data_IF_931068620919
#
_entry.id   IF_931068620919
#
_cell.length_a   1.000
_cell.length_b   1.000
_cell.length_c   1.000
_cell.angle_alpha   90.00
_cell.angle_beta   90.00
_cell.angle_gamma   90.00
#
_symmetry.space_group_name_H-M   'P 1'
#
loop_
_entity.id
_entity.type
_entity.pdbx_description
1 polymer ?
#
# COMPACT_ATOMS: atom_id res chain seq x y z
N UNK A 1 -27.85 29.69 13.23
CA UNK A 1 -27.44 30.06 14.18
C UNK A 1 -25.54 29.78 13.78
N UNK A 2 -24.73 30.46 13.91
CA UNK A 2 -23.62 30.33 13.23
C UNK A 2 -22.27 29.29 13.85
N UNK A 3 -22.47 28.90 15.60
CA UNK A 3 -21.80 28.36 15.81
C UNK A 3 -22.23 27.29 17.00
N UNK A 4 -22.16 25.93 16.77
CA UNK A 4 -22.92 24.64 17.56
C UNK A 4 -22.95 25.03 19.06
N UNK A 5 -21.31 25.64 20.03
CA UNK A 5 -21.32 25.69 21.08
C UNK A 5 -21.00 27.18 21.74
N UNK A 6 -21.38 27.68 22.75
CA UNK A 6 -20.98 28.92 23.00
C UNK A 6 -20.45 28.37 24.81
N UNK A 7 -19.43 29.49 25.29
CA UNK A 7 -18.72 28.93 26.54
C UNK A 7 -18.67 30.33 26.64
N UNK A 8 -18.95 31.53 27.85
CA UNK A 8 -18.27 32.38 28.45
C UNK A 8 -17.18 32.19 29.51
N UNK A 9 -16.05 32.82 29.53
CA UNK A 9 -14.88 33.06 30.35
C UNK A 9 -14.89 34.86 30.76
N UNK A 10 -14.93 34.61 31.81
CA UNK A 10 -14.06 36.35 32.83
C UNK A 10 -13.55 36.19 33.22
N UNK A 11 -12.14 36.85 33.29
CA UNK A 11 -11.26 37.63 33.80
C UNK A 11 -10.81 38.56 34.54
N UNK A 12 -10.53 38.32 35.89
CA UNK A 12 -9.92 39.50 36.61
C UNK A 12 -9.37 40.19 35.74
N UNK A 13 -8.52 41.49 36.42
CA UNK A 13 -7.25 42.60 35.47
C UNK A 13 -6.29 41.29 36.40
N UNK A 14 -4.88 41.42 35.65
CA UNK A 14 -4.42 40.55 35.72
C UNK A 14 -3.29 40.82 37.19
N UNK A 15 -3.07 42.29 37.32
CA UNK A 15 -2.47 42.84 38.13
C UNK A 15 -3.19 44.42 38.22
N UNK A 16 -3.40 44.98 39.38
CA UNK A 16 -3.76 46.78 39.82
C UNK A 16 -2.29 47.35 39.71
N UNK A 17 -0.60 46.93 39.05
CA UNK A 17 -0.01 48.24 38.90
C UNK A 17 0.42 47.95 37.27
N UNK A 18 0.34 49.55 37.23
CA UNK A 18 0.29 48.78 35.68
C UNK A 18 1.67 49.06 35.05
N UNK A 19 3.02 49.02 35.92
CA UNK A 19 4.18 48.70 35.85
C UNK A 19 4.29 46.99 35.33
N UNK A 20 3.55 45.93 36.12
CA UNK A 20 3.37 44.70 35.90
C UNK A 20 2.47 44.91 34.42
N UNK A 21 1.18 45.66 34.16
CA UNK A 21 0.40 44.65 33.07
C UNK A 21 1.75 45.90 31.33
N UNK A 22 2.18 46.66 31.91
CA UNK A 22 3.45 47.32 30.51
C UNK A 22 4.58 46.23 30.45
N UNK A 23 4.66 45.04 31.09
CA UNK A 23 5.70 43.92 30.67
C UNK A 23 4.86 42.34 31.08
N UNK A 24 4.27 42.07 30.72
CA UNK A 24 3.29 41.03 31.06
C UNK A 24 4.04 39.77 30.40
N UNK A 25 4.87 39.95 29.47
CA UNK A 25 5.74 38.94 29.21
C UNK A 25 6.72 38.39 29.78
N UNK A 26 7.11 39.38 30.69
CA UNK A 26 8.44 38.94 31.68
C UNK A 26 7.87 38.73 32.73
N UNK A 27 6.72 38.95 33.23
CA UNK A 27 6.10 39.38 34.46
C UNK A 27 5.76 37.51 35.14
N UNK A 28 6.59 37.41 36.78
CA UNK A 28 6.33 35.64 37.19
C UNK A 28 4.74 35.88 37.86
N UNK A 29 4.09 34.92 37.36
CA UNK A 29 2.78 34.48 38.42
C UNK A 29 2.42 35.07 39.50
N UNK A 30 3.59 34.91 40.50
CA UNK A 30 3.58 35.20 41.73
C UNK A 30 3.12 36.88 42.17
N UNK A 31 3.36 37.94 40.90
CA UNK A 31 3.45 39.06 40.44
C UNK A 31 1.45 39.46 40.48
N UNK A 32 1.22 38.52 39.77
CA UNK A 32 -0.21 38.48 39.08
C UNK A 32 -1.34 37.90 40.66
N UNK A 33 -2.43 38.53 40.31
CA UNK A 33 -3.66 38.24 40.82
C UNK A 33 -3.71 36.46 40.75
N UNK A 34 -4.16 36.06 42.01
CA UNK A 34 -4.06 34.36 42.18
C UNK A 34 -5.55 34.33 41.56
N UNK A 35 -6.59 35.16 41.76
CA UNK A 35 -8.07 34.86 41.19
C UNK A 35 -7.71 35.06 39.52
N UNK A 36 -6.85 35.55 39.25
CA UNK A 36 -6.69 35.61 37.86
C UNK A 36 -6.01 35.01 36.86
N UNK A 37 -4.83 34.24 37.61
CA UNK A 37 -4.18 32.96 37.90
C UNK A 37 -4.98 31.43 37.85
N UNK A 38 -5.69 31.28 38.59
CA UNK A 38 -6.69 30.57 39.01
C UNK A 38 -7.96 30.18 37.70
N UNK A 39 -8.62 32.19 37.01
CA UNK A 39 -9.13 31.61 36.24
C UNK A 39 -8.17 31.02 34.52
N UNK A 40 -6.87 31.51 34.40
CA UNK A 40 -6.67 30.84 33.31
C UNK A 40 -6.39 29.70 33.48
N UNK A 41 -5.89 28.92 34.42
CA UNK A 41 -6.08 27.70 34.63
C UNK A 41 -6.95 26.96 34.48
N UNK A 42 -8.11 27.07 34.66
CA UNK A 42 -9.71 26.70 34.30
C UNK A 42 -10.07 26.86 32.51
N UNK A 43 -10.01 27.84 32.22
CA UNK A 43 -9.72 28.04 31.26
C UNK A 43 -9.18 27.27 30.18
N UNK A 44 -7.52 27.16 30.79
CA UNK A 44 -6.87 25.97 29.64
C UNK A 44 -6.85 25.03 30.06
N UNK A 45 -7.54 24.45 31.22
CA UNK A 45 -7.93 23.00 31.58
C UNK A 45 -9.32 22.69 30.82
N UNK A 46 -9.99 23.71 30.64
CA UNK A 46 -11.33 23.54 29.85
C UNK A 46 -11.18 23.44 28.00
N UNK A 47 -10.24 24.31 27.80
CA UNK A 47 -10.19 23.92 26.49
C UNK A 47 -9.56 22.93 26.02
N UNK A 48 -8.01 21.97 26.85
CA UNK A 48 -7.68 21.04 26.77
C UNK A 48 -8.63 19.83 26.70
N UNK A 49 -9.69 19.91 27.47
CA UNK A 49 -10.65 18.75 27.56
C UNK A 49 -11.74 19.06 27.13
N UNK A 50 -11.95 20.08 26.01
CA UNK A 50 -13.41 20.05 25.32
C UNK A 50 -12.90 20.47 24.36
N UNK A 51 -11.67 20.87 23.51
CA UNK A 51 -11.59 20.90 22.11
C UNK A 51 -11.67 20.09 21.47
N UNK A 52 -12.79 19.94 20.36
CA UNK A 52 -12.68 18.46 19.54
C UNK A 52 -11.68 18.77 18.03
N UNK A 53 -11.04 17.46 17.53
CA UNK A 53 -10.53 17.88 16.27
C UNK A 53 -10.89 18.63 15.55
N UNK A 54 -10.17 19.36 14.75
CA UNK A 54 -11.14 19.88 13.38
C UNK A 54 -11.35 19.17 12.48
N UNK A 55 -12.35 19.55 12.26
CA UNK A 55 -12.78 18.09 10.77
C UNK A 55 -13.01 19.06 9.73
N UNK A 56 -12.76 18.56 8.47
CA UNK A 56 -13.70 19.03 7.35
C UNK A 56 -14.81 18.26 6.74
N UNK A 57 -15.54 18.91 6.56
CA UNK A 57 -16.92 18.02 6.35
C UNK A 57 -17.23 17.19 7.31
N UNK A 58 -17.28 17.31 8.33
CA UNK A 58 -17.48 16.81 9.53
C UNK A 58 -17.09 15.07 9.38
N UNK A 59 -16.14 14.71 8.26
CA UNK A 59 -15.95 13.40 8.67
C UNK A 59 -14.42 12.90 8.38
N UNK A 60 -13.16 13.62 7.95
CA UNK A 60 -11.69 13.98 7.76
C UNK A 60 -10.88 14.41 9.26
N UNK A 61 -10.38 14.00 9.67
CA UNK A 61 -9.48 14.97 10.31
C UNK A 61 -8.67 15.91 9.97
N UNK A 62 -8.02 16.96 10.53
CA UNK A 62 -7.58 18.22 9.47
C UNK A 62 -6.28 17.87 10.23
N UNK A 63 -4.99 16.89 9.57
CA UNK A 63 -4.26 17.12 9.43
C UNK A 63 -3.20 18.60 9.42
N UNK A 64 -2.01 18.48 9.74
CA UNK A 64 -0.96 19.81 9.07
C UNK A 64 -0.42 19.51 7.66
N UNK A 65 -0.70 19.12 6.82
CA UNK A 65 -0.81 18.90 5.39
C UNK A 65 -2.17 19.11 5.08
N UNK A 66 -3.46 19.03 5.66
CA UNK A 66 -4.36 19.59 5.23
C UNK A 66 -4.62 20.76 5.41
N UNK A 67 -4.32 20.80 6.59
CA UNK A 67 -4.24 22.31 7.38
C UNK A 67 -3.66 23.51 6.22
N UNK A 68 -1.93 23.28 5.77
CA UNK A 68 -1.49 23.59 4.82
C UNK A 68 -1.90 23.69 3.50
N UNK A 69 -2.87 22.83 3.24
CA UNK A 69 -3.41 23.14 2.01
C UNK A 69 -4.91 23.86 1.66
N UNK A 70 -5.32 24.34 2.86
CA UNK A 70 -6.19 25.04 3.42
C UNK A 70 -6.11 26.57 3.88
N UNK A 71 -4.68 26.47 4.07
CA UNK A 71 -4.06 28.40 4.46
C UNK A 71 -3.83 28.55 3.07
N UNK A 72 -3.29 27.56 2.39
CA UNK A 72 -2.46 28.11 0.71
C UNK A 72 -3.87 28.85 0.05
N UNK A 73 -5.23 27.63 -0.17
CA UNK A 73 -6.12 28.01 -0.75
C UNK A 73 -6.80 29.21 -0.74
N UNK A 74 -7.12 29.36 0.67
CA UNK A 74 -7.71 30.33 1.73
C UNK A 74 -6.83 32.06 1.16
N UNK A 75 -5.76 32.04 1.30
CA UNK A 75 -5.32 32.76 0.88
C UNK A 75 -4.92 33.24 -0.04
N UNK A 76 -4.76 32.63 -1.21
CA UNK A 76 -4.56 32.51 -2.71
C UNK A 76 -6.21 33.59 -3.18
N UNK A 77 -7.46 32.60 -2.36
CA UNK A 77 -8.65 33.40 -3.05
C UNK A 77 -8.68 34.83 -2.64
N UNK A 78 -8.31 34.78 -1.55
CA UNK A 78 -8.32 36.30 -0.70
C UNK A 78 -7.33 37.40 -1.47
N UNK A 79 -6.06 36.98 -1.83
CA UNK A 79 -5.27 37.75 -2.99
C UNK A 79 -5.52 38.26 -4.17
N UNK A 80 -6.58 36.89 -4.67
CA UNK A 80 -6.83 37.13 -5.93
C UNK A 80 -8.29 37.87 -6.01
N UNK A 81 -8.96 38.50 -4.87
CA UNK A 81 -10.23 38.74 -5.00
C UNK A 81 -11.54 37.70 -5.39
N UNK A 82 -10.80 36.70 -5.30
CA UNK A 82 -12.18 35.50 -5.76
C UNK A 82 -13.07 35.19 -4.16
N UNK A 83 -13.97 34.36 -4.66
CA UNK A 83 -15.22 34.16 -3.34
C UNK A 83 -14.20 32.83 -2.97
N UNK A 84 -14.11 32.56 -1.72
CA UNK A 84 -14.24 30.98 -1.29
C UNK A 84 -15.52 30.63 -1.48
N UNK A 85 -16.09 29.40 -1.75
CA UNK A 85 -16.42 28.31 -1.38
C UNK A 85 -16.37 27.33 -0.52
N UNK A 86 -16.63 26.74 0.60
CA UNK A 86 -15.80 25.95 1.80
C UNK A 86 -16.13 24.00 0.99
N UNK A 87 -17.22 24.28 0.52
CA UNK A 87 -17.75 23.28 -0.84
C UNK A 87 -16.82 22.83 -1.50
N UNK A 88 -16.26 23.91 -2.24
CA UNK A 88 -15.68 23.84 -3.52
C UNK A 88 -13.93 23.38 -2.76
N UNK A 89 -13.38 24.26 -1.75
CA UNK A 89 -12.33 24.22 -1.36
C UNK A 89 -12.53 22.69 -0.84
N UNK A 90 -13.35 22.27 -0.09
CA UNK A 90 -13.00 20.46 0.23
C UNK A 90 -13.31 19.27 -0.66
N UNK A 91 -13.73 19.69 -2.13
CA UNK A 91 -13.89 18.98 -3.36
C UNK A 91 -12.37 18.84 -3.98
N UNK A 92 -11.78 20.26 -3.72
CA UNK A 92 -10.51 19.94 -4.37
C UNK A 92 -9.33 19.66 -3.41
N UNK A 93 -9.43 19.75 -2.73
CA UNK A 93 -8.64 19.13 -1.05
C UNK A 93 -8.87 17.18 -1.36
N UNK A 94 -9.96 17.50 -1.22
CA UNK A 94 -10.18 15.64 -1.78
C UNK A 94 -9.87 14.87 -2.44
N UNK A 95 -10.02 15.56 -3.77
CA UNK A 95 -9.26 14.99 -4.77
C UNK A 95 -7.93 14.69 -4.94
N UNK A 96 -6.93 15.91 -4.64
CA UNK A 96 -5.67 15.78 -4.30
C UNK A 96 -5.26 14.69 -3.17
N UNK A 97 -5.79 14.57 -2.26
CA UNK A 97 -6.09 13.59 -1.03
C UNK A 97 -6.09 12.17 -1.78
N UNK A 98 -7.15 11.90 -2.22
CA UNK A 98 -7.20 10.38 -3.14
C UNK A 98 -6.59 10.37 -4.83
N UNK A 99 -6.01 11.27 -4.95
CA UNK A 99 -4.86 11.01 -5.71
C UNK A 99 -3.47 10.51 -5.63
N UNK A 100 -3.31 10.71 -4.52
CA UNK A 100 -2.25 10.81 -3.04
C UNK A 100 -2.69 9.33 -2.71
N UNK A 101 -3.64 9.32 -2.29
CA UNK A 101 -4.34 7.57 -1.51
C UNK A 101 -3.66 6.62 -2.24
N UNK A 102 -4.75 7.17 -3.83
CA UNK A 102 -4.32 5.87 -4.80
C UNK A 102 -3.28 5.26 -5.03
N UNK A 103 -1.58 6.47 -5.07
CA UNK A 103 -0.73 6.32 -5.85
C UNK A 103 0.16 5.51 -4.58
N UNK A 104 -0.07 5.83 -3.52
CA UNK A 104 1.14 5.32 -2.64
C UNK A 104 0.77 3.92 -1.88
N UNK A 105 -0.89 3.78 -2.10
CA UNK A 105 -1.29 2.01 -2.27
C UNK A 105 -1.22 1.53 -2.67
N UNK A 106 -1.26 1.90 -4.27
CA UNK A 106 -0.37 0.77 -5.44
C UNK A 106 1.11 0.81 -5.45
N UNK A 107 1.79 1.88 -4.76
CA UNK A 107 3.03 1.45 -4.55
C UNK A 107 3.45 0.38 -3.76
N UNK A 108 2.80 0.68 -2.03
CA UNK A 108 2.24 -0.24 -0.75
C UNK A 108 2.25 -1.62 -1.60
N UNK A 109 1.31 -1.80 -2.59
CA UNK A 109 1.01 -3.38 -3.21
C UNK A 109 2.07 -3.50 -3.67
N UNK A 110 3.25 -3.26 -4.65
CA UNK A 110 4.00 -3.01 -5.21
C UNK A 110 5.59 -3.91 -4.91
N UNK A 111 5.69 -2.52 -3.99
CA UNK A 111 6.82 -3.11 -2.90
C UNK A 111 6.64 -3.95 -2.08
N UNK A 112 5.19 -4.32 -1.49
CA UNK A 112 5.06 -6.00 -0.65
C UNK A 112 5.57 -7.09 -1.13
N UNK A 113 4.90 -7.46 -2.78
CA UNK A 113 4.39 -8.13 -3.73
C UNK A 113 6.29 -8.47 -4.18
N UNK A 114 6.94 -7.53 -4.07
CA UNK A 114 8.32 -7.40 -4.22
C UNK A 114 9.45 -8.12 -3.41
N UNK A 115 9.01 -7.50 -1.64
CA UNK A 115 9.58 -8.07 -0.61
C UNK A 115 9.48 -9.19 -0.10
N UNK A 116 8.15 -9.74 -0.35
CA UNK A 116 7.62 -11.14 0.29
C UNK A 116 7.68 -11.97 -0.66
N UNK A 117 7.50 -11.55 -1.82
CA UNK A 117 7.16 -12.69 -2.99
C UNK A 117 8.81 -13.40 -3.45
N UNK A 118 8.58 -14.49 -3.14
CA UNK A 118 10.06 -15.37 -3.47
C UNK A 118 9.34 -16.19 -5.23
N UNK A 119 9.44 -16.00 -6.23
CA UNK A 119 9.12 -16.22 -7.76
C UNK A 119 9.90 -16.92 -8.38
N UNK A 120 9.42 -18.48 -8.55
CA UNK A 120 8.56 -18.69 -8.93
C UNK A 120 8.02 -18.95 -7.44
N UNK A 121 6.69 -18.81 -7.35
CA UNK A 121 6.24 -19.20 -6.16
C UNK A 121 5.92 -21.03 -6.32
N UNK A 122 5.32 -21.85 -5.00
CA UNK A 122 5.34 -23.36 -5.09
C UNK A 122 4.14 -23.90 -6.21
N UNK A 123 3.27 -22.84 -6.01
CA UNK A 123 1.76 -23.10 -6.49
C UNK A 123 1.20 -21.83 -6.07
N UNK A 124 -0.26 -22.14 -7.42
CA UNK A 124 -1.07 -21.15 -7.59
C UNK A 124 -1.51 -20.29 -6.01
N UNK A 125 -1.95 -21.16 -5.60
CA UNK A 125 -2.77 -20.79 -4.04
C UNK A 125 -1.22 -19.48 -3.53
N UNK A 126 0.02 -20.38 -3.11
CA UNK A 126 0.68 -19.49 -2.30
C UNK A 126 0.80 -17.99 -3.29
N UNK A 127 0.86 -17.95 -4.14
CA UNK A 127 0.68 -16.34 -4.91
C UNK A 127 -0.94 -15.85 -4.50
N UNK A 128 -1.47 -16.53 -4.71
CA UNK A 128 -3.19 -15.86 -4.32
C UNK A 128 -3.14 -15.32 -2.73
N UNK A 129 -2.52 -15.83 -2.06
CA UNK A 129 -2.33 -15.85 -0.78
C UNK A 129 -1.55 -14.67 -0.39
N UNK A 130 -0.42 -14.59 -1.10
CA UNK A 130 0.45 -13.76 -0.88
C UNK A 130 -0.23 -11.89 -1.80
N UNK A 131 -0.73 -11.97 -2.53
CA UNK A 131 -1.67 -11.32 -3.46
C UNK A 131 -2.52 -10.30 -2.42
N UNK A 132 -3.47 -11.64 -1.95
CA UNK A 132 -4.27 -11.03 -0.69
C UNK A 132 -3.89 -10.02 0.02
N UNK A 133 -3.04 -10.89 0.52
CA UNK A 133 -2.67 -9.90 2.10
C UNK A 133 -1.85 -8.81 1.54
N UNK A 134 -1.38 -8.34 0.45
CA UNK A 134 -0.84 -7.34 -0.43
C UNK A 134 -1.96 -5.99 -0.38
N UNK A 135 -2.85 -6.72 -0.86
CA UNK A 135 -4.24 -6.25 -1.35
C UNK A 135 -4.66 -5.38 -0.39
N UNK A 136 -5.05 -6.23 0.75
CA UNK A 136 -5.72 -5.68 2.24
C UNK A 136 -4.72 -4.59 2.76
N UNK A 137 -3.64 -4.35 2.62
CA UNK A 137 -2.94 -3.59 3.57
C UNK A 137 -2.91 -2.67 2.63
N UNK A 138 -2.79 -2.73 1.26
CA UNK A 138 -3.09 -1.19 0.46
C UNK A 138 -4.41 -0.82 0.03
N UNK A 139 -5.50 -1.74 0.44
CA UNK A 139 -6.98 -0.70 0.68
C UNK A 139 -6.96 -0.01 2.36
N UNK A 140 -6.16 -0.85 3.46
CA UNK A 140 -6.10 -0.16 4.38
C UNK A 140 -5.51 1.02 4.23
N UNK A 141 -4.57 1.24 3.32
CA UNK A 141 -4.26 2.71 3.05
C UNK A 141 -4.96 3.92 2.39
N UNK A 142 -4.98 3.03 1.63
CA UNK A 142 -6.40 3.94 0.58
C UNK A 142 -7.56 4.70 1.36
N UNK A 143 -7.92 3.80 2.09
CA UNK A 143 -9.27 3.98 3.14
C UNK A 143 -8.97 5.19 4.15
N UNK A 144 -7.88 4.50 5.18
CA UNK A 144 -7.15 5.65 5.95
C UNK A 144 -7.13 7.31 5.20
N UNK A 145 -6.63 7.48 4.05
CA UNK A 145 -6.55 8.11 3.41
C UNK A 145 -7.51 9.02 2.60
N UNK A 146 -8.03 8.30 1.79
CA UNK A 146 -9.06 8.53 0.96
C UNK A 146 -10.77 9.55 1.77
N UNK A 147 -10.77 10.13 1.06
CA UNK A 147 -12.39 10.69 1.46
C UNK A 147 -13.19 11.54 0.56
N UNK A 148 -14.53 11.89 0.67
CA UNK A 148 -15.34 12.50 -0.30
C UNK A 148 -15.47 12.12 -1.73
N UNK A 149 -15.00 10.67 -1.96
CA UNK A 149 -15.04 10.46 -3.07
C UNK A 149 -16.54 9.30 -3.43
N UNK A 150 -17.51 10.21 -3.70
CA UNK A 150 -19.01 9.92 -3.57
C UNK A 150 -19.71 9.47 -4.65
N UNK A 151 -18.51 9.64 -6.03
CA UNK A 151 -18.69 8.89 -7.36
C UNK A 151 -17.71 7.71 -7.55
N UNK A 152 -16.94 7.28 -6.59
CA UNK A 152 -15.84 5.91 -5.88
C UNK A 152 -15.37 6.19 -7.36
N UNK A 153 -14.66 7.47 -7.80
CA UNK A 153 -14.21 7.43 -9.24
C UNK A 153 -12.81 6.96 -8.77
N UNK A 154 -11.92 7.34 -7.54
CA UNK A 154 -10.62 6.96 -7.02
C UNK A 154 -10.57 5.76 -6.76
N UNK A 155 -11.63 5.03 -6.00
CA UNK A 155 -11.86 3.52 -5.44
C UNK A 155 -11.61 2.49 -6.75
N UNK A 156 -12.41 2.87 -7.89
CA UNK A 156 -12.10 2.54 -8.95
C UNK A 156 -11.34 2.06 -9.70
N UNK A 157 -9.84 3.70 -9.65
CA UNK A 157 -8.84 4.07 -9.74
C UNK A 157 -7.89 2.74 -9.36
N UNK A 158 -7.72 2.67 -7.94
CA UNK A 158 -7.16 1.91 -6.81
C UNK A 158 -7.52 0.31 -7.54
N UNK A 159 -8.65 0.38 -7.41
CA UNK A 159 -8.96 -1.16 -7.76
C UNK A 159 -8.35 -1.79 -9.02
N UNK A 160 -8.27 -0.65 -10.50
CA UNK A 160 -8.10 -1.13 -11.62
C UNK A 160 -6.33 -0.83 -11.20
N UNK A 161 -5.73 -0.27 -10.77
CA UNK A 161 -4.29 -0.34 -10.43
C UNK A 161 -3.78 -1.78 -10.09
N UNK A 162 -4.63 -2.11 -8.77
CA UNK A 162 -4.34 -3.44 -8.25
C UNK A 162 -4.12 -4.77 -9.03
N UNK A 163 -5.16 -4.62 -9.61
CA UNK A 163 -5.68 -5.76 -10.88
C UNK A 163 -4.50 -6.03 -11.95
N UNK A 164 -4.30 -4.55 -12.36
CA UNK A 164 -3.23 -4.39 -13.31
C UNK A 164 -2.27 -4.69 -13.22
N UNK A 165 -1.62 -4.49 -11.47
CA UNK A 165 -0.16 -5.15 -11.42
C UNK A 165 -0.23 -6.50 -10.81
N UNK A 166 -1.54 -6.98 -10.28
CA UNK A 166 -1.56 -8.40 -9.97
C UNK A 166 -1.58 -9.28 -10.85
N UNK A 167 -1.77 -9.20 -12.33
CA UNK A 167 -1.78 -9.38 -13.47
C UNK A 167 0.05 -9.63 -13.93
N UNK A 168 0.43 -8.46 -13.52
CA UNK A 168 1.86 -8.26 -13.87
C UNK A 168 2.94 -9.12 -13.26
N UNK A 169 2.67 -9.16 -11.96
CA UNK A 169 3.35 -10.27 -10.82
C UNK A 169 2.82 -11.69 -11.54
N UNK A 170 1.66 -11.63 -11.62
CA UNK A 170 0.95 -13.49 -11.83
C UNK A 170 1.89 -13.90 -13.40
N UNK A 171 2.19 -12.75 -14.54
CA UNK A 171 2.73 -13.24 -15.60
C UNK A 171 4.42 -13.53 -15.59
N UNK A 172 4.94 -12.34 -14.82
CA UNK A 172 6.31 -12.19 -14.05
C UNK A 172 6.24 -14.15 -13.38
N UNK A 173 5.46 -14.45 -12.86
CA UNK A 173 5.68 -15.66 -11.75
C UNK A 173 5.36 -16.98 -12.72
N UNK A 174 4.35 -16.95 -13.65
CA UNK A 174 5.00 -18.11 -14.71
C UNK A 174 6.07 -18.19 -15.93
N UNK A 175 6.35 -16.86 -15.91
CA UNK A 175 7.76 -16.93 -17.24
C UNK A 175 8.74 -17.37 -16.03
N UNK A 176 8.89 -17.24 -14.89
CA UNK A 176 10.47 -17.34 -13.83
C UNK A 176 9.79 -19.21 -13.65
N UNK A 177 8.50 -19.64 -13.53
CA UNK A 177 8.42 -21.14 -12.96
C UNK A 177 8.57 -21.97 -14.58
N UNK A 178 8.17 -21.38 -15.69
CA UNK A 178 8.54 -21.49 -17.30
C UNK A 178 10.28 -21.74 -17.05
N UNK A 179 10.45 -20.91 -16.92
CA UNK A 179 11.75 -20.59 -17.60
C UNK A 179 12.72 -21.80 -16.40
N UNK A 180 12.41 -21.53 -15.31
CA UNK A 180 13.37 -22.51 -14.48
C UNK A 180 12.94 -23.90 -14.43
N UNK A 181 11.94 -24.26 -14.96
CA UNK A 181 10.92 -26.54 -15.31
C UNK A 181 12.06 -26.80 -16.90
N UNK A 182 12.30 -25.21 -17.66
CA UNK A 182 13.41 -25.60 -18.91
C UNK A 182 14.45 -25.93 -18.46
N UNK A 183 14.86 -24.80 -17.76
CA UNK A 183 16.58 -24.90 -16.86
C UNK A 183 16.35 -26.64 -16.78
N UNK A 184 15.80 -27.21 -15.63
CA UNK A 184 15.41 -28.30 -15.18
C UNK A 184 15.45 -29.61 -16.34
N UNK A 185 14.44 -29.21 -17.36
CA UNK A 185 14.36 -30.23 -17.96
C UNK A 185 15.77 -30.64 -18.90
N UNK A 186 16.14 -28.92 -19.40
CA UNK A 186 18.14 -30.01 -20.17
C UNK A 186 19.00 -29.97 -19.16
N UNK A 187 18.49 -29.60 -17.70
CA UNK A 187 19.53 -30.36 -17.02
C UNK A 187 19.73 -32.09 -16.60
N UNK A 188 18.91 -32.32 -16.86
CA UNK A 188 18.53 -33.93 -16.78
C UNK A 188 18.40 -34.63 -17.66
N UNK A 189 17.74 -34.22 -18.37
CA UNK A 189 17.92 -34.89 -19.64
C UNK A 189 19.29 -34.92 -20.39
N UNK A 190 20.25 -34.19 -20.14
CA UNK A 190 22.03 -33.75 -21.15
C UNK A 190 22.56 -35.49 -21.04
N UNK A 191 22.41 -36.04 -20.51
CA UNK A 191 23.44 -37.45 -20.49
C UNK A 191 22.18 -38.40 -21.15
N UNK A 192 20.96 -38.79 -21.34
CA UNK A 192 19.71 -39.29 -22.14
C UNK A 192 20.03 -38.30 -23.44
N UNK A 193 20.14 -37.50 -23.80
CA UNK A 193 20.46 -36.80 -25.41
C UNK A 193 21.47 -37.20 -25.78
N UNK A 194 22.76 -37.45 -25.13
CA UNK A 194 24.04 -37.53 -25.62
C UNK A 194 23.66 -39.00 -25.94
N UNK A 195 23.17 -40.03 -24.97
CA UNK A 195 22.89 -41.51 -25.20
C UNK A 195 21.91 -41.92 -26.52
N UNK A 196 21.12 -41.08 -26.72
CA UNK A 196 20.55 -41.14 -27.91
C UNK A 196 21.04 -41.11 -29.32
N UNK A 197 21.54 -39.65 -29.57
CA UNK A 197 22.47 -39.04 -30.25
C UNK A 197 23.58 -40.23 -30.56
N UNK A 198 24.20 -41.05 -30.03
CA UNK A 198 25.60 -41.87 -30.17
C UNK A 198 24.73 -43.18 -30.46
N UNK A 199 23.02 -43.61 -30.89
CA UNK A 199 22.51 -44.62 -30.71
C UNK A 199 22.95 -46.00 -29.84
N UNK A 200 22.62 -45.58 -28.71
CA UNK A 200 22.96 -46.33 -27.27
C UNK A 200 21.88 -47.26 -27.38
N UNK A 201 20.28 -46.66 -27.69
CA UNK A 201 19.01 -47.34 -27.44
C UNK A 201 18.67 -47.94 -28.58
N UNK A 202 19.82 -48.03 -29.65
CA UNK A 202 19.17 -48.81 -31.14
C UNK A 202 20.10 -50.40 -31.14
N UNK A 203 19.52 -51.23 -29.82
CA UNK A 203 20.25 -52.19 -29.73
C UNK A 203 19.02 -52.89 -29.13
N UNK A 204 19.27 -54.51 -29.00
CA UNK A 204 18.07 -55.51 -28.65
C UNK A 204 18.39 -55.14 -26.91
N UNK A 205 16.66 -54.89 -27.02
CA UNK A 205 16.52 -54.41 -24.91
C UNK A 205 16.58 -52.74 -25.02
N UNK A 206 17.10 -52.31 -26.21
CA UNK A 206 17.09 -50.66 -26.03
C UNK A 206 16.06 -50.25 -25.91
N UNK A 207 15.46 -50.11 -26.20
CA UNK A 207 13.64 -49.59 -25.49
C UNK A 207 13.39 -49.35 -24.19
N UNK A 208 13.51 -50.68 -23.88
CA UNK A 208 13.34 -51.12 -22.15
C UNK A 208 14.30 -49.77 -21.62
N UNK A 209 15.79 -49.87 -21.93
CA UNK A 209 16.84 -49.09 -20.87
C UNK A 209 16.02 -47.99 -21.43
N UNK A 210 16.06 -47.07 -22.37
CA UNK A 210 15.32 -45.59 -22.97
C UNK A 210 14.08 -45.41 -21.72
N UNK A 211 12.85 -46.43 -21.97
CA UNK A 211 12.12 -45.75 -20.83
C UNK A 211 12.28 -45.90 -19.47
N UNK A 212 13.33 -46.68 -18.80
CA UNK A 212 13.68 -46.57 -17.64
C UNK A 212 14.70 -45.47 -17.00
N UNK A 213 15.79 -44.98 -18.07
CA UNK A 213 16.38 -43.77 -18.04
C UNK A 213 15.55 -42.62 -17.84
N UNK A 214 14.36 -42.74 -18.83
CA UNK A 214 13.29 -41.82 -18.99
C UNK A 214 12.31 -41.56 -17.54
N UNK A 215 11.98 -42.52 -17.02
CA UNK A 215 11.03 -42.46 -15.81
C UNK A 215 12.22 -41.74 -14.57
N UNK A 216 13.94 -42.32 -14.74
CA UNK A 216 14.65 -41.51 -13.74
C UNK A 216 14.51 -39.99 -14.21
N UNK A 217 14.37 -39.16 -15.02
CA UNK A 217 14.13 -38.19 -15.60
C UNK A 217 12.99 -37.60 -15.13
N UNK A 218 12.24 -37.94 -14.99
CA UNK A 218 10.86 -37.76 -14.76
C UNK A 218 11.11 -37.72 -12.79
N UNK A 219 11.47 -38.65 -12.78
CA UNK A 219 11.53 -38.98 -11.21
C UNK A 219 12.54 -37.29 -10.65
N UNK A 220 13.81 -36.98 -10.99
CA UNK A 220 14.78 -36.41 -10.58
C UNK A 220 13.94 -34.89 -10.78
N UNK A 221 12.97 -34.63 -11.82
CA UNK A 221 12.40 -33.13 -12.15
C UNK A 221 11.38 -33.23 -11.17
N UNK A 222 10.65 -34.46 -10.97
CA UNK A 222 9.52 -33.90 -10.00
C UNK A 222 9.97 -33.78 -8.83
N UNK A 223 11.58 -34.42 -7.97
CA UNK A 223 11.65 -34.07 -6.90
C UNK A 223 12.37 -32.61 -6.50
N UNK A 224 12.51 -32.20 -7.66
CA UNK A 224 13.19 -31.03 -7.58
C UNK A 224 12.31 -29.51 -6.91
N UNK A 225 12.17 -28.87 -5.93
CA UNK A 225 11.36 -28.05 -5.26
C UNK A 225 10.96 -26.90 -6.62
N UNK A 226 10.20 -25.51 -6.03
CA UNK A 226 9.84 -24.87 -6.48
C UNK A 226 10.00 -24.43 -8.21
N UNK A 227 9.71 -25.31 -8.72
CA UNK A 227 9.11 -25.41 -10.22
C UNK A 227 8.05 -24.63 -10.51
N UNK A 228 7.39 -24.44 -9.66
CA UNK A 228 5.68 -23.37 -9.87
C UNK A 228 4.77 -23.70 -10.64
N UNK A 229 4.12 -22.59 -10.96
CA UNK A 229 2.92 -23.09 -11.39
C UNK A 229 2.58 -23.81 -13.33
N UNK A 230 3.88 -23.87 -13.70
CA UNK A 230 3.90 -24.07 -14.84
C UNK A 230 4.92 -25.63 -15.34
N UNK A 231 4.64 -26.23 -13.90
CA UNK A 231 5.18 -28.04 -13.87
C UNK A 231 4.44 -28.90 -15.27
N UNK A 232 3.38 -28.52 -14.72
CA UNK A 232 2.34 -29.65 -16.04
C UNK A 232 2.74 -29.11 -17.71
N UNK A 233 3.39 -27.91 -18.09
CA UNK A 233 3.95 -27.72 -19.44
C UNK A 233 5.22 -27.84 -19.24
N UNK A 234 5.97 -28.16 -18.37
CA UNK A 234 7.31 -28.93 -18.19
C UNK A 234 7.07 -30.36 -18.56
N UNK A 235 6.64 -30.95 -17.41
CA UNK A 235 6.30 -32.46 -17.76
C UNK A 235 5.76 -32.86 -19.03
N UNK A 236 4.63 -32.12 -19.72
CA UNK A 236 3.93 -32.36 -21.33
C UNK A 236 5.39 -32.14 -22.40
N UNK A 237 6.00 -31.19 -22.28
CA UNK A 237 7.16 -30.75 -22.59
C UNK A 237 8.48 -32.04 -22.63
N UNK A 238 8.68 -32.16 -21.62
CA UNK A 238 9.57 -33.90 -21.70
C UNK A 238 8.74 -34.76 -22.24
N UNK A 239 7.63 -35.32 -21.88
CA UNK A 239 6.97 -36.34 -22.64
C UNK A 239 7.10 -36.13 -24.14
N UNK A 240 6.66 -35.16 -24.79
CA UNK A 240 6.59 -34.67 -25.99
C UNK A 240 8.04 -34.72 -26.77
N UNK A 241 8.99 -34.26 -25.95
CA UNK A 241 10.45 -33.83 -26.71
C UNK A 241 11.32 -35.95 -27.34
N UNK A 242 10.73 -36.38 -26.12
CA UNK A 242 11.02 -38.08 -26.38
C UNK A 242 10.35 -38.92 -26.79
N UNK A 243 8.94 -38.01 -27.24
CA UNK A 243 7.72 -38.74 -28.25
C UNK A 243 8.47 -39.21 -30.01
N UNK A 244 9.04 -38.02 -30.14
CA UNK A 244 9.18 -37.66 -31.48
C UNK A 244 10.92 -38.08 -32.16
N UNK A 245 11.65 -38.67 -31.01
CA UNK A 245 13.09 -39.26 -31.64
C UNK A 245 13.09 -40.23 -31.47
#
# INVERSE_FOLDING_TARGET
MYFNTRKCFVFDPPSADKKVLQRMDEVSEKELSSSFVDQCHKFCEYIYKNVEVKLLDDIKPVSGEILGQLVYKYTEAITSSTAVCMEDTVMSISEMENKAAVLEATEHYEKRMRERGQFPTETLEEFIELSAQCEEEALQIFIGKSFNDLKLIFHAQFMRNIEKRKREFSEMNEVKSRKYCNQLIKKHSRDHEKALQRGLYSKPGGYLKFQEDMALIEERYNSEPRKGVEVGIGITKLKAFFALK
#
